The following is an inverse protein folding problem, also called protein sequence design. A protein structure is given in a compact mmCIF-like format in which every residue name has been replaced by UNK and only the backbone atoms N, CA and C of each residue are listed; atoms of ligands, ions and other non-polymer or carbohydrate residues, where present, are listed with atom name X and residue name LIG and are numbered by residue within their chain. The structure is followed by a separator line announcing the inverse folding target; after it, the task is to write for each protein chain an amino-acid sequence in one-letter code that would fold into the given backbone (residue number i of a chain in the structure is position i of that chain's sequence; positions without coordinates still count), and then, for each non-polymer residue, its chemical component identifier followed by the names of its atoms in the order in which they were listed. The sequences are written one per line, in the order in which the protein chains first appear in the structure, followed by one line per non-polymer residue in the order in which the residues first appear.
data_IF_020513672082
#
_entry.id   IF_020513672082
#
_cell.length_a   1.000
_cell.length_b   1.000
_cell.length_c   1.000
_cell.angle_alpha   90.00
_cell.angle_beta   90.00
_cell.angle_gamma   90.00
#
_symmetry.space_group_name_H-M   'P 1'
#
loop_
_entity.id
_entity.type
_entity.pdbx_description
1 polymer ?
#
# COMPACT_ATOMS: atom_id res chain seq x y z
N UNK A 1 -19.74 2.77 -11.64
CA UNK A 1 -18.06 2.95 -11.97
C UNK A 1 -18.49 4.11 -12.97
N UNK A 2 -17.84 4.69 -12.50
CA UNK A 2 -17.67 6.33 -13.15
C UNK A 2 -16.81 6.56 -13.59
N UNK A 3 -15.48 6.80 -14.80
CA UNK A 3 -14.60 7.09 -15.45
C UNK A 3 -14.68 8.05 -16.52
N UNK A 4 -13.26 9.21 -16.67
CA UNK A 4 -13.23 10.31 -17.20
C UNK A 4 -12.17 10.81 -17.33
N UNK A 5 -11.51 11.86 -17.88
CA UNK A 5 -10.42 12.52 -17.83
C UNK A 5 -10.35 13.79 -17.11
N UNK A 6 -9.81 13.79 -16.03
CA UNK A 6 -9.09 15.03 -15.32
C UNK A 6 -7.96 16.04 -15.28
N UNK A 7 -8.04 17.30 -14.95
CA UNK A 7 -6.49 17.40 -15.32
C UNK A 7 -6.31 17.71 -13.12
N UNK A 8 -5.00 16.92 -13.02
CA UNK A 8 -4.37 16.62 -11.96
C UNK A 8 -3.43 17.15 -11.81
N UNK A 9 -3.14 18.24 -10.49
CA UNK A 9 -1.94 19.13 -10.23
C UNK A 9 -1.11 18.17 -9.71
N UNK A 10 0.23 18.20 -10.45
CA UNK A 10 1.29 17.13 -10.00
C UNK A 10 2.28 18.04 -9.37
N UNK A 11 3.04 18.42 -9.67
CA UNK A 11 4.14 19.85 -8.79
C UNK A 11 4.42 21.17 -9.52
N UNK A 12 5.36 21.84 -9.01
CA UNK A 12 5.57 23.51 -9.46
C UNK A 12 6.25 22.85 -11.10
N UNK A 13 6.94 22.13 -11.04
CA UNK A 13 7.51 22.30 -12.22
C UNK A 13 6.84 21.19 -13.64
N UNK A 14 6.09 20.52 -13.69
CA UNK A 14 5.14 20.06 -14.44
C UNK A 14 3.62 20.42 -14.53
N UNK A 15 3.04 21.21 -12.90
CA UNK A 15 1.73 22.11 -13.01
C UNK A 15 0.50 20.90 -13.73
N UNK A 16 -0.53 20.96 -14.00
CA UNK A 16 -1.63 20.06 -14.38
C UNK A 16 -1.46 19.74 -14.81
N UNK A 17 -2.07 18.15 -15.63
CA UNK A 17 -1.62 16.96 -16.28
C UNK A 17 -3.01 16.34 -16.39
N UNK A 18 -3.25 15.96 -17.43
CA UNK A 18 -4.67 15.06 -17.96
C UNK A 18 -4.01 13.61 -16.94
N UNK A 19 -4.87 13.45 -16.98
CA UNK A 19 -4.88 11.63 -16.24
C UNK A 19 -6.26 11.49 -16.35
N UNK A 20 -6.25 9.56 -16.57
CA UNK A 20 -7.71 8.93 -16.76
C UNK A 20 -7.90 8.43 -15.71
N UNK A 21 -8.99 8.55 -15.03
CA UNK A 21 -9.76 8.33 -13.69
C UNK A 21 -11.31 7.00 -13.87
N UNK A 22 -10.55 6.38 -12.90
CA UNK A 22 -11.59 5.12 -12.59
C UNK A 22 -12.03 5.52 -11.05
N UNK A 23 -12.96 5.56 -10.58
CA UNK A 23 -14.13 5.27 -9.54
C UNK A 23 -14.63 4.14 -9.66
N UNK A 24 -13.61 3.34 -8.66
CA UNK A 24 -14.01 2.08 -8.06
C UNK A 24 -15.36 2.83 -6.92
N UNK A 25 -16.87 2.60 -7.09
CA UNK A 25 -18.04 2.94 -5.84
C UNK A 25 -17.95 1.60 -5.02
N UNK A 26 -17.16 0.41 -5.51
CA UNK A 26 -17.68 -0.53 -4.66
C UNK A 26 -16.16 -0.91 -3.65
N UNK A 27 -15.22 -0.64 -4.54
CA UNK A 27 -14.05 -0.74 -3.43
C UNK A 27 -13.86 0.90 -2.87
N UNK A 28 -14.63 1.61 -2.95
CA UNK A 28 -13.92 2.83 -2.39
C UNK A 28 -12.75 3.51 -2.78
N UNK A 29 -12.45 2.71 -4.46
CA UNK A 29 -11.10 3.64 -4.48
C UNK A 29 -11.28 4.39 -5.73
N UNK A 30 -10.45 5.41 -6.35
CA UNK A 30 -9.77 6.32 -6.98
C UNK A 30 -8.76 5.88 -7.35
N UNK A 31 -8.69 5.52 -9.11
CA UNK A 31 -7.70 4.79 -9.04
C UNK A 31 -6.82 5.61 -10.74
N UNK A 32 -5.66 6.24 -11.39
CA UNK A 32 -5.91 6.72 -12.05
C UNK A 32 -4.35 6.56 -13.07
N UNK A 33 -4.52 6.70 -14.15
CA UNK A 33 -3.38 6.12 -15.08
C UNK A 33 -3.21 7.49 -15.71
N UNK A 34 -2.13 7.35 -16.66
CA UNK A 34 -1.88 8.67 -17.69
C UNK A 34 -2.44 8.43 -18.48
N UNK A 35 -3.15 7.68 -19.29
CA UNK A 35 -3.78 7.67 -20.07
C UNK A 35 -4.78 6.55 -20.17
N UNK A 36 -5.88 7.02 -21.21
CA UNK A 36 -7.21 6.08 -21.55
C UNK A 36 -6.23 4.64 -21.67
N UNK A 37 -5.62 4.70 -22.70
CA UNK A 37 -4.43 3.74 -23.34
C UNK A 37 -3.68 2.76 -22.48
N UNK A 38 -2.81 3.71 -21.29
CA UNK A 38 -2.61 2.74 -20.15
C UNK A 38 -3.59 2.51 -18.97
N UNK A 39 -4.69 2.75 -19.03
CA UNK A 39 -5.92 2.32 -18.19
C UNK A 39 -6.25 0.58 -18.91
N UNK A 40 -6.28 -0.01 -20.00
CA UNK A 40 -6.64 -0.53 -21.06
C UNK A 40 -5.61 -1.67 -20.85
N UNK A 41 -4.53 -1.31 -20.78
CA UNK A 41 -3.26 -2.29 -20.98
C UNK A 41 -3.29 -2.52 -19.05
N UNK A 42 -4.12 -1.96 -18.23
CA UNK A 42 -3.33 -2.12 -17.02
C UNK A 42 -2.72 -1.39 -15.91
N UNK A 43 -1.90 -0.77 -16.68
CA UNK A 43 -0.71 -0.29 -15.79
C UNK A 43 -1.21 0.82 -15.48
N UNK A 44 -1.89 0.73 -14.24
CA UNK A 44 -2.12 1.96 -13.08
C UNK A 44 -0.94 2.38 -12.54
N UNK A 45 -1.29 3.95 -12.28
CA UNK A 45 -0.05 5.35 -11.95
C UNK A 45 -0.04 5.26 -10.44
N UNK A 46 -1.33 5.20 -10.33
CA UNK A 46 -1.61 5.48 -8.38
C UNK A 46 -2.96 5.02 -8.13
N UNK A 47 -3.38 5.06 -6.93
CA UNK A 47 -5.03 4.93 -6.59
C UNK A 47 -5.12 5.66 -5.10
N UNK A 48 -6.35 6.46 -4.91
CA UNK A 48 -6.44 6.83 -3.72
C UNK A 48 -7.98 6.15 -2.97
N UNK A 49 -7.58 5.39 -1.86
CA UNK A 49 -8.33 5.33 -1.01
C UNK A 49 -8.85 6.46 -0.71
N UNK A 50 -10.84 6.44 -0.53
CA UNK A 50 -11.68 7.56 -0.39
C UNK A 50 -12.28 7.26 1.05
N UNK A 51 -11.80 6.33 1.60
CA UNK A 51 -12.52 6.18 3.12
C UNK A 51 -12.12 7.64 4.16
N UNK A 52 -12.83 8.24 4.84
CA UNK A 52 -12.41 9.17 5.34
C UNK A 52 -11.93 10.82 5.04
N UNK A 53 -11.78 10.23 3.18
CA UNK A 53 -11.51 11.85 2.32
C UNK A 53 -13.05 13.07 2.39
N UNK A 54 -12.15 13.93 2.20
CA UNK A 54 -12.72 15.44 2.39
C UNK A 54 -12.94 15.86 1.05
N UNK A 55 -14.04 16.35 0.86
CA UNK A 55 -14.02 17.23 -0.96
C UNK A 55 -13.99 18.31 -0.56
N UNK A 56 -13.43 19.16 -1.01
CA UNK A 56 -13.61 20.83 -1.24
C UNK A 56 -13.49 21.10 -2.57
N UNK A 57 -14.72 22.19 -2.61
CA UNK A 57 -15.17 22.87 -3.50
C UNK A 57 -14.87 24.51 -3.34
N UNK A 58 -14.28 25.26 -4.40
CA UNK A 58 -14.02 26.34 -4.47
C UNK A 58 -15.26 27.47 -4.90
N UNK A 59 -15.48 28.56 -4.64
CA UNK A 59 -16.74 29.12 -4.71
C UNK A 59 -16.51 29.91 -6.10
N UNK A 60 -14.71 30.15 -6.14
CA UNK A 60 -14.44 30.96 -7.68
C UNK A 60 -14.16 30.26 -8.49
N UNK A 61 -13.83 29.07 -8.82
CA UNK A 61 -13.99 28.54 -9.83
C UNK A 61 -14.66 27.15 -10.09
N UNK A 62 -15.85 26.76 -10.89
CA UNK A 62 -16.78 26.29 -11.09
C UNK A 62 -16.26 25.19 -11.81
N UNK A 63 -14.93 25.07 -11.94
CA UNK A 63 -14.49 23.41 -12.47
C UNK A 63 -13.45 22.89 -11.33
N UNK A 64 -12.91 23.60 -10.39
CA UNK A 64 -12.15 22.68 -9.68
C UNK A 64 -13.11 22.00 -8.01
N UNK A 65 -11.70 20.96 -7.72
CA UNK A 65 -12.56 20.36 -6.61
C UNK A 65 -11.06 19.53 -6.15
N UNK A 66 -10.94 19.84 -4.65
CA UNK A 66 -9.87 18.99 -4.15
C UNK A 66 -10.54 17.77 -3.12
N UNK A 67 -9.64 17.00 -3.31
CA UNK A 67 -9.74 15.19 -2.25
C UNK A 67 -8.88 15.44 -1.00
N UNK A 68 -9.26 15.78 0.03
CA UNK A 68 -7.94 16.14 1.50
C UNK A 68 -8.25 14.48 1.64
N UNK A 69 -7.21 13.61 2.10
CA UNK A 69 -6.94 12.26 2.29
C UNK A 69 -5.66 12.06 3.31
N UNK A 70 -5.78 11.69 4.20
CA UNK A 70 -4.85 10.95 5.19
C UNK A 70 -3.25 12.39 5.52
N UNK A 71 -3.88 13.79 5.97
CA UNK A 71 -3.61 15.12 5.53
C UNK A 71 -2.74 15.41 3.82
N UNK A 72 -2.85 14.60 2.75
CA UNK A 72 -2.26 14.77 2.01
C UNK A 72 -3.91 15.77 0.95
N UNK A 73 -3.48 16.63 0.37
CA UNK A 73 -4.70 17.45 -0.76
C UNK A 73 -4.42 17.01 -1.95
N UNK A 74 -5.05 16.81 -2.60
CA UNK A 74 -5.13 16.23 -4.24
C UNK A 74 -6.19 17.39 -4.94
N UNK A 75 -5.98 18.00 -5.88
CA UNK A 75 -6.00 18.88 -6.51
C UNK A 75 -6.60 18.51 -8.16
N UNK A 76 -7.50 18.60 -8.36
CA UNK A 76 -8.35 18.63 -9.85
C UNK A 76 -9.35 19.72 -9.90
N UNK A 77 -9.34 19.23 -11.34
CA UNK A 77 -9.91 20.41 -12.58
C UNK A 77 -10.83 19.68 -13.58
N UNK A 78 -11.89 19.77 -13.36
CA UNK A 78 -12.64 19.15 -14.58
C UNK A 78 -12.97 20.44 -16.04
N UNK A 79 -13.47 19.62 -16.99
CA UNK A 79 -14.07 20.21 -18.24
C UNK A 79 -14.57 21.43 -17.85
N UNK A 80 -15.87 21.35 -17.09
CA UNK A 80 -16.91 22.12 -17.04
C UNK A 80 -17.59 21.95 -15.24
N UNK A 81 -18.18 22.88 -15.48
CA UNK A 81 -18.69 22.58 -13.62
C UNK A 81 -19.78 21.57 -13.74
N UNK A 82 -20.50 20.94 -14.81
CA UNK A 82 -21.17 19.99 -14.81
C UNK A 82 -20.49 18.71 -14.61
N UNK A 83 -19.01 18.31 -14.90
CA UNK A 83 -18.10 17.40 -14.90
C UNK A 83 -17.63 17.34 -13.60
N UNK A 84 -17.65 18.32 -13.24
CA UNK A 84 -17.30 18.70 -11.72
C UNK A 84 -18.34 17.99 -11.03
N UNK A 85 -19.31 18.85 -10.72
CA UNK A 85 -20.44 18.25 -10.36
C UNK A 85 -20.45 16.61 -10.02
N UNK A 86 -20.57 15.99 -11.34
CA UNK A 86 -20.70 14.68 -11.59
C UNK A 86 -19.72 13.73 -10.80
N UNK A 87 -18.17 14.73 -10.94
CA UNK A 87 -17.34 13.70 -9.82
C UNK A 87 -17.43 13.85 -8.84
N UNK A 88 -17.75 15.12 -8.16
CA UNK A 88 -17.95 15.18 -7.18
C UNK A 88 -19.29 14.33 -6.20
N UNK A 89 -19.80 14.59 -6.97
CA UNK A 89 -21.69 13.49 -6.58
C UNK A 89 -21.15 12.35 -6.40
N UNK A 90 -20.20 11.65 -7.20
CA UNK A 90 -20.39 10.37 -7.41
C UNK A 90 -19.18 10.22 -6.39
N UNK A 91 -18.25 10.62 -6.09
CA UNK A 91 -16.83 10.69 -4.87
C UNK A 91 -18.07 10.76 -4.02
N UNK A 92 -18.42 11.74 -3.64
CA UNK A 92 -18.90 12.07 -2.53
C UNK A 92 -20.09 10.72 -1.33
N UNK A 93 -20.76 9.93 -2.40
CA UNK A 93 -21.76 9.26 -2.19
C UNK A 93 -21.35 7.87 -2.06
N UNK A 94 -19.69 8.00 -3.08
CA UNK A 94 -18.72 6.69 -2.47
C UNK A 94 -18.13 6.90 -1.01
N UNK A 95 -17.92 8.18 -1.16
CA UNK A 95 -17.23 8.47 0.49
C UNK A 95 -18.14 8.03 1.37
N UNK A 96 -19.41 8.31 1.53
CA UNK A 96 -20.41 8.59 1.97
C UNK A 96 -20.81 6.43 2.23
N UNK A 97 -20.62 5.94 1.43
CA UNK A 97 -21.09 4.45 1.28
C UNK A 97 -20.04 3.71 2.48
N UNK A 98 -18.84 4.27 2.36
CA UNK A 98 -17.29 3.92 2.70
C UNK A 98 -17.50 4.16 4.24
N UNK A 99 -17.84 5.73 4.54
CA UNK A 99 -18.39 5.82 6.09
C UNK A 99 -18.90 5.11 6.67
N UNK A 100 -20.49 5.36 6.02
CA UNK A 100 -21.29 4.59 6.70
C UNK A 100 -21.46 3.04 7.18
N UNK A 101 -20.37 2.33 6.73
CA UNK A 101 -19.74 0.84 7.28
C UNK A 101 -19.45 1.00 8.20
N UNK A 102 -18.54 2.05 9.04
CA UNK A 102 -17.80 1.98 10.18
C UNK A 102 -19.17 2.59 11.15
N UNK A 103 -20.68 3.07 10.78
CA UNK A 103 -21.30 3.98 11.73
C UNK A 103 -22.38 1.90 12.02
N UNK A 104 -22.47 1.30 11.17
CA UNK A 104 -22.68 0.30 11.95
C UNK A 104 -21.57 -0.44 12.54
N UNK A 105 -20.27 -0.69 12.15
CA UNK A 105 -19.05 -1.17 12.80
C UNK A 105 -18.73 -0.72 13.69
N UNK A 106 -19.24 0.79 14.29
CA UNK A 106 -18.61 1.34 16.11
C UNK A 106 -19.57 1.30 16.70
N UNK A 107 -20.81 0.34 16.30
CA UNK A 107 -22.04 0.35 17.25
C UNK A 107 -22.03 -1.52 17.85
N UNK A 108 -20.83 -2.46 16.98
CA UNK A 108 -20.76 -3.40 17.06
C UNK A 108 -19.34 -3.35 17.63
N UNK A 109 -18.69 -3.94 18.87
CA UNK A 109 -17.57 -4.30 19.52
C UNK A 109 -16.38 -4.40 17.93
N UNK A 110 -15.97 -3.94 17.99
CA UNK A 110 -14.38 -4.56 17.04
C UNK A 110 -14.22 -6.01 17.32
N UNK A 111 -14.65 -7.46 16.41
CA UNK A 111 -13.85 -8.41 16.80
C UNK A 111 -12.64 -7.99 17.32
N UNK A 112 -11.92 -8.99 18.12
CA UNK A 112 -10.91 -8.63 18.86
C UNK A 112 -9.56 -9.16 18.55
N UNK A 113 -10.02 -9.54 16.78
CA UNK A 113 -9.32 -10.56 16.33
C UNK A 113 -7.64 -9.93 15.50
N UNK A 114 -7.62 -8.33 15.70
CA UNK A 114 -6.56 -7.59 15.13
C UNK A 114 -4.90 -8.20 16.33
N UNK A 115 -5.16 -8.34 17.43
CA UNK A 115 -4.05 -8.55 17.71
C UNK A 115 -3.82 -10.25 17.37
N UNK A 116 -4.96 -10.90 17.38
CA UNK A 116 -4.32 -12.50 17.04
C UNK A 116 -3.60 -13.10 15.25
N UNK A 117 -4.07 -11.30 14.78
CA UNK A 117 -3.24 -11.37 13.52
C UNK A 117 -1.78 -11.17 13.33
N UNK A 118 -1.46 -10.25 14.09
CA UNK A 118 -0.03 -10.29 14.65
C UNK A 118 0.76 -11.35 15.26
N UNK A 119 0.31 -11.68 16.01
CA UNK A 119 0.61 -12.81 16.98
C UNK A 119 0.55 -13.90 15.96
N UNK A 120 0.01 -14.44 15.19
CA UNK A 120 -0.38 -15.59 14.29
C UNK A 120 1.30 -15.35 13.16
N UNK A 121 0.89 -13.68 12.52
CA UNK A 121 2.17 -13.63 11.89
C UNK A 121 3.55 -13.20 12.62
N UNK A 122 3.58 -12.89 13.79
CA UNK A 122 5.12 -13.39 14.89
C UNK A 122 5.50 -14.85 14.84
N UNK A 123 4.62 -15.78 15.13
CA UNK A 123 4.87 -17.16 15.01
C UNK A 123 5.00 -17.71 13.88
N UNK A 124 4.36 -17.35 12.74
CA UNK A 124 5.08 -17.54 11.34
C UNK A 124 6.58 -17.20 11.23
N UNK A 125 6.83 -16.20 11.22
CA UNK A 125 7.92 -15.67 11.51
C UNK A 125 9.33 -16.35 12.63
N UNK A 126 8.61 -16.86 13.27
CA UNK A 126 9.54 -17.79 14.61
C UNK A 126 9.97 -19.12 14.22
N UNK A 127 8.83 -19.56 13.14
CA UNK A 127 8.80 -21.10 12.19
C UNK A 127 9.64 -20.86 11.15
N UNK A 128 9.49 -19.58 10.55
CA UNK A 128 10.89 -19.22 9.35
C UNK A 128 12.38 -19.01 10.22
N UNK A 129 12.22 -18.73 11.14
CA UNK A 129 13.55 -18.89 11.91
C UNK A 129 13.85 -20.05 12.33
N UNK A 130 13.21 -20.89 12.54
CA UNK A 130 13.72 -22.23 13.42
C UNK A 130 14.55 -22.98 11.72
N UNK A 131 13.33 -22.58 10.83
CA UNK A 131 13.84 -23.34 9.76
C UNK A 131 15.00 -22.69 9.26
N UNK A 132 15.67 -21.64 8.74
CA UNK A 132 16.80 -21.11 8.24
C UNK A 132 17.89 -21.38 9.46
N UNK A 133 17.76 -21.72 11.36
CA UNK A 133 18.94 -22.09 11.83
C UNK A 133 19.14 -23.57 11.09
N UNK A 134 18.18 -24.30 11.02
CA UNK A 134 18.14 -25.70 10.76
C UNK A 134 18.95 -25.64 9.59
N UNK A 135 18.96 -24.93 8.73
CA UNK A 135 19.30 -25.13 7.34
C UNK A 135 20.92 -24.28 7.58
N UNK A 136 21.26 -23.41 8.17
CA UNK A 136 22.45 -22.45 8.41
C UNK A 136 23.60 -23.69 9.38
N UNK A 137 22.87 -24.36 10.16
CA UNK A 137 23.67 -25.62 11.17
C UNK A 137 23.66 -26.31 9.87
N UNK A 138 23.23 -27.16 8.97
CA UNK A 138 23.14 -28.12 8.14
C UNK A 138 24.40 -27.66 6.92
N UNK A 139 24.27 -26.50 6.30
CA UNK A 139 25.57 -25.75 6.02
C UNK A 139 26.82 -25.33 6.87
N UNK A 140 27.13 -25.15 7.57
CA UNK A 140 28.44 -25.45 8.41
C UNK A 140 28.55 -26.75 8.50
N UNK A 141 28.11 -27.76 8.76
CA UNK A 141 28.27 -29.42 8.96
C UNK A 141 29.07 -29.51 7.33
N UNK A 142 28.18 -28.87 6.43
CA UNK A 142 29.18 -29.61 5.32
C UNK A 142 30.25 -28.26 4.39
N UNK A 143 30.19 -27.23 5.09
CA UNK A 143 31.69 -26.84 4.98
C UNK A 143 32.41 -27.01 5.57
N UNK A 144 32.14 -27.51 6.83
CA UNK A 144 33.17 -28.64 7.58
C UNK A 144 33.59 -29.61 7.12
N UNK A 145 32.99 -30.65 6.40
CA UNK A 145 33.34 -31.40 5.68
C UNK A 145 33.68 -31.74 4.52
N UNK A 146 33.80 -30.35 3.94
CA UNK A 146 34.65 -29.92 2.61
C UNK A 146 36.23 -30.20 2.74
N UNK A 147 37.32 -30.92 2.35
CA UNK A 147 38.50 -31.28 1.77
C UNK A 147 38.91 -30.41 1.08
N UNK A 148 38.42 -30.01 0.11
CA UNK A 148 39.42 -28.94 -0.72
C UNK A 148 39.31 -27.41 -0.12
N UNK A 149 40.65 -27.30 -0.10
CA UNK A 149 40.76 -25.49 0.45
C UNK A 149 40.27 -24.53 -0.41
N UNK A 150 39.97 -24.44 -1.27
CA UNK A 150 39.51 -23.64 -2.13
C UNK A 150 37.76 -23.65 -2.17
N UNK A 151 37.58 -24.48 -2.29
CA UNK A 151 35.78 -24.92 -2.15
C UNK A 151 35.32 -24.69 -0.79
N UNK A 152 36.65 -25.14 0.40
CA UNK A 152 35.85 -24.86 1.83
C UNK A 152 35.69 -23.07 1.73
N UNK A 153 36.73 -22.50 1.56
CA UNK A 153 36.99 -21.16 1.49
C UNK A 153 35.72 -20.29 1.01
N UNK A 154 35.16 -20.52 -0.33
CA UNK A 154 34.10 -20.42 -0.68
C UNK A 154 32.58 -20.73 -0.22
N UNK A 155 32.88 -21.97 0.16
CA UNK A 155 31.62 -22.70 1.53
C UNK A 155 31.42 -21.41 2.75
N UNK A 156 32.89 -21.31 3.22
CA UNK A 156 32.94 -20.19 4.63
C UNK A 156 32.18 -18.92 4.20
N UNK A 157 32.51 -18.25 3.43
CA UNK A 157 32.09 -16.75 2.73
C UNK A 157 30.38 -17.17 2.57
N UNK A 158 30.20 -17.78 2.33
CA UNK A 158 28.32 -18.46 1.90
C UNK A 158 27.78 -18.71 3.35
N UNK A 159 28.91 -19.00 4.27
CA UNK A 159 28.33 -19.42 5.81
C UNK A 159 28.34 -18.23 6.49
N UNK A 160 29.41 -17.80 6.27
CA UNK A 160 29.19 -15.81 7.20
C UNK A 160 28.41 -15.28 6.76
N UNK A 161 27.69 -15.05 5.07
CA UNK A 161 26.68 -14.22 4.73
C UNK A 161 25.12 -15.01 5.36
N UNK A 162 25.08 -15.91 5.67
CA UNK A 162 24.13 -16.85 6.12
C UNK A 162 23.87 -16.15 7.26
N UNK A 163 24.84 -16.73 8.07
CA UNK A 163 24.87 -16.28 9.90
C UNK A 163 24.38 -14.57 9.73
N UNK A 164 24.95 -13.88 9.15
CA UNK A 164 24.60 -12.22 9.10
C UNK A 164 23.18 -12.22 8.94
N UNK A 165 22.73 -12.76 7.91
CA UNK A 165 21.25 -12.70 7.52
C UNK A 165 20.51 -12.98 8.81
N UNK A 166 21.00 -14.45 9.38
CA UNK A 166 20.30 -15.27 10.40
C UNK A 166 19.83 -14.04 11.81
N UNK A 167 21.51 -12.99 12.22
CA UNK A 167 21.24 -11.95 13.23
C UNK A 167 20.32 -10.77 12.94
N UNK A 168 20.37 -10.54 11.66
CA UNK A 168 19.11 -9.58 11.54
C UNK A 168 17.57 -10.44 11.77
N UNK A 169 17.48 -11.35 10.94
CA UNK A 169 15.80 -11.87 11.61
C UNK A 169 15.76 -12.04 13.35
N UNK A 170 16.78 -12.42 13.48
CA UNK A 170 16.84 -12.39 15.19
C UNK A 170 16.42 -11.36 15.92
N UNK A 171 16.91 -10.23 15.33
CA UNK A 171 16.55 -9.00 15.94
C UNK A 171 15.85 -8.20 15.68
N UNK A 172 14.84 -8.70 14.28
CA UNK A 172 13.92 -8.18 13.75
C UNK A 172 12.44 -8.32 14.36
N UNK A 173 12.52 -9.95 15.35
CA UNK A 173 11.78 -10.75 15.53
C UNK A 173 11.54 -10.19 17.03
N UNK A 174 12.57 -10.15 17.65
CA UNK A 174 12.95 -9.23 18.97
C UNK A 174 12.15 -8.15 18.85
N UNK A 175 12.18 -7.09 18.45
CA UNK A 175 12.19 -6.23 18.14
C UNK A 175 10.41 -5.86 17.90
N UNK A 176 9.76 -6.89 16.81
CA UNK A 176 8.72 -7.23 16.63
C UNK A 176 7.89 -7.46 18.09
N UNK A 177 8.65 -8.49 18.55
CA UNK A 177 7.70 -8.97 20.34
C UNK A 177 7.75 -7.98 21.35
N UNK A 178 8.48 -7.13 21.63
CA UNK A 178 8.65 -5.61 22.06
C UNK A 178 7.94 -4.80 21.78
N UNK A 179 7.44 -4.55 20.74
CA UNK A 179 6.02 -3.99 19.68
C UNK A 179 4.77 -4.20 20.43
N UNK A 180 4.69 -5.00 21.44
CA UNK A 180 3.29 -5.51 21.83
C UNK A 180 2.72 -4.73 23.17
#
# INVERSE_FOLDING_TARGET
MMEGSLSKWTNVMKGWQYRWFVLDENAGLLSYYTSKEKMTRGVRRGCVRLRAAVIGIDDEDDSTFTITVDHKTFHFQARDGSERERWVRALEDTIARHGRRERWSRCVPAPAHRHGDLERRISEADAYLQIMIDLVNKLNLKVSEITDPNEKSRGQVILDHSNAMLENFKHSIVLLQIAK
#
